data_IF_191994037601
#
_entry.id   IF_191994037601
#
_cell.length_a   1.000
_cell.length_b   1.000
_cell.length_c   1.000
_cell.angle_alpha   90.00
_cell.angle_beta   90.00
_cell.angle_gamma   90.00
#
_symmetry.space_group_name_H-M   'P 1'
#
loop_
_entity.id
_entity.type
_entity.pdbx_description
1 polymer ?
#
# COMPACT_ATOMS: atom_id res chain seq x y z
N UNK A 1 -8.61 -18.62 25.72
CA UNK A 1 -8.71 -19.87 24.87
C UNK A 1 -9.33 -20.27 23.69
N UNK A 2 -9.13 -19.31 22.76
CA UNK A 2 -10.53 -19.33 21.62
C UNK A 2 -10.02 -20.38 20.56
N UNK A 3 -10.89 -21.52 20.44
CA UNK A 3 -11.45 -22.38 19.15
C UNK A 3 -12.23 -23.03 19.02
N UNK A 4 -12.41 -23.52 18.10
CA UNK A 4 -13.72 -24.64 17.23
C UNK A 4 -13.81 -25.90 18.28
N UNK A 5 -15.48 -25.72 18.92
CA UNK A 5 -15.62 -26.61 19.63
C UNK A 5 -15.68 -26.24 21.30
N UNK A 6 -15.94 -24.71 21.82
CA UNK A 6 -15.64 -24.13 22.52
C UNK A 6 -17.21 -23.79 22.91
N UNK A 7 -17.85 -23.95 23.99
CA UNK A 7 -19.57 -24.29 24.58
C UNK A 7 -19.52 -22.85 25.26
N UNK A 8 -18.41 -21.91 26.00
CA UNK A 8 -19.15 -21.21 26.57
C UNK A 8 -18.60 -19.72 25.75
N UNK A 9 -19.59 -18.74 26.66
CA UNK A 9 -19.64 -17.61 25.21
C UNK A 9 -18.59 -16.98 25.73
N UNK A 10 -18.29 -16.63 26.96
CA UNK A 10 -17.54 -15.45 27.52
C UNK A 10 -15.83 -16.59 27.56
N UNK A 11 -15.12 -15.86 27.63
CA UNK A 11 -13.61 -16.20 27.67
C UNK A 11 -12.72 -15.43 28.79
N UNK A 12 -12.44 -15.39 29.84
CA UNK A 12 -12.09 -14.84 30.82
C UNK A 12 -10.83 -14.61 30.92
N UNK A 13 -9.89 -13.86 30.49
CA UNK A 13 -8.14 -13.86 30.34
C UNK A 13 -7.50 -13.53 31.52
N UNK A 14 -7.07 -13.78 32.39
CA UNK A 14 -6.27 -12.83 33.15
C UNK A 14 -5.07 -13.07 33.04
N UNK A 15 -4.40 -12.00 33.00
CA UNK A 15 -3.09 -11.74 33.18
C UNK A 15 -2.36 -11.40 33.98
N UNK A 16 -1.70 -12.11 35.05
CA UNK A 16 -0.88 -11.96 35.93
C UNK A 16 0.38 -11.06 35.96
N UNK A 17 0.31 -9.74 35.73
CA UNK A 17 1.55 -8.88 35.66
C UNK A 17 2.69 -9.29 37.04
N UNK A 18 3.69 -9.94 36.71
CA UNK A 18 4.67 -10.20 38.16
C UNK A 18 4.73 -8.28 38.61
N UNK A 19 5.08 -8.24 40.03
CA UNK A 19 5.99 -7.37 40.52
C UNK A 19 7.36 -7.25 40.02
N UNK A 20 7.76 -6.23 40.11
CA UNK A 20 9.17 -5.69 39.31
C UNK A 20 10.39 -6.76 39.78
N UNK A 21 9.92 -7.16 40.87
CA UNK A 21 11.07 -7.79 41.58
C UNK A 21 11.28 -9.47 41.02
N UNK A 22 10.31 -10.10 40.43
CA UNK A 22 10.23 -11.23 39.82
C UNK A 22 10.83 -11.49 38.26
N UNK A 23 10.76 -9.95 37.94
CA UNK A 23 11.13 -10.09 35.93
C UNK A 23 12.62 -10.02 36.26
N UNK A 24 13.62 -9.31 37.55
CA UNK A 24 15.14 -9.13 37.71
C UNK A 24 15.28 -10.67 38.28
N UNK A 25 14.37 -11.98 38.59
CA UNK A 25 15.11 -12.85 38.88
C UNK A 25 15.06 -14.22 37.68
N UNK A 26 13.55 -13.87 36.96
CA UNK A 26 13.32 -14.67 35.74
C UNK A 26 13.70 -14.57 34.35
N UNK A 27 13.89 -13.25 34.20
CA UNK A 27 13.69 -12.60 32.93
C UNK A 27 13.27 -12.72 32.18
N UNK A 28 12.02 -12.64 32.10
CA UNK A 28 10.90 -13.12 31.04
C UNK A 28 11.16 -12.43 29.66
N UNK A 29 10.93 -11.07 29.93
CA UNK A 29 10.91 -10.09 29.05
C UNK A 29 12.09 -10.60 27.93
N UNK A 30 13.89 -11.02 28.47
CA UNK A 30 14.90 -10.86 27.73
C UNK A 30 15.06 -12.16 27.35
N UNK A 31 14.26 -13.25 27.55
CA UNK A 31 14.07 -15.02 27.25
C UNK A 31 12.90 -14.52 26.15
N UNK A 32 11.86 -13.95 26.45
CA UNK A 32 10.79 -13.15 25.30
C UNK A 32 11.67 -13.24 24.13
N UNK A 33 12.40 -11.70 23.98
CA UNK A 33 13.14 -11.04 23.21
C UNK A 33 14.32 -12.09 22.69
N UNK A 34 14.93 -12.90 23.29
CA UNK A 34 15.67 -14.04 23.13
C UNK A 34 15.18 -14.94 21.73
N UNK A 35 13.92 -15.36 22.28
CA UNK A 35 13.39 -16.24 21.40
C UNK A 35 12.51 -15.82 20.13
N UNK A 36 12.26 -14.64 19.99
CA UNK A 36 11.87 -13.64 19.07
C UNK A 36 12.60 -13.50 18.01
N UNK A 37 14.09 -13.52 18.50
CA UNK A 37 15.50 -13.34 18.01
C UNK A 37 15.77 -14.72 17.48
N UNK A 38 16.11 -15.86 18.01
CA UNK A 38 16.28 -16.84 17.67
C UNK A 38 15.45 -17.56 16.55
N UNK A 39 13.60 -17.12 16.93
CA UNK A 39 12.96 -17.47 15.36
C UNK A 39 12.65 -16.71 14.31
N UNK A 40 13.63 -16.27 14.13
CA UNK A 40 14.05 -14.71 13.22
C UNK A 40 14.74 -15.17 12.49
N UNK A 41 15.97 -16.40 13.59
CA UNK A 41 17.18 -16.58 12.72
C UNK A 41 16.54 -17.83 12.06
N UNK A 42 16.21 -18.42 12.52
CA UNK A 42 15.60 -19.91 11.64
C UNK A 42 14.62 -19.89 10.75
N UNK A 43 13.42 -18.99 10.98
CA UNK A 43 12.97 -18.62 9.60
C UNK A 43 13.30 -17.58 8.83
N UNK A 44 14.02 -17.54 7.63
CA UNK A 44 15.00 -17.07 6.66
C UNK A 44 15.33 -15.89 7.11
N UNK A 45 16.10 -15.23 8.05
CA UNK A 45 16.70 -14.40 7.97
C UNK A 45 16.92 -12.75 6.85
N UNK A 46 16.35 -12.79 6.28
CA UNK A 46 16.31 -10.94 5.34
C UNK A 46 14.72 -10.21 5.33
N UNK A 47 13.79 -10.86 6.41
CA UNK A 47 12.84 -9.80 6.10
C UNK A 47 13.01 -9.06 7.85
N UNK A 48 13.43 -8.12 8.43
CA UNK A 48 13.41 -7.02 9.31
C UNK A 48 11.88 -6.91 9.30
N UNK A 49 11.01 -7.80 10.21
CA UNK A 49 9.56 -7.26 10.48
C UNK A 49 9.76 -5.83 10.60
N UNK A 50 10.42 -5.46 11.22
CA UNK A 50 10.59 -4.17 11.57
C UNK A 50 11.69 -3.86 11.61
N UNK A 51 11.65 -2.67 11.26
CA UNK A 51 13.38 -1.86 10.79
C UNK A 51 13.04 -0.66 11.67
N UNK A 52 13.46 0.08 12.41
CA UNK A 52 13.62 1.18 12.94
C UNK A 52 13.29 1.84 14.27
N UNK A 53 13.02 0.67 15.82
CA UNK A 53 13.04 1.58 17.09
C UNK A 53 13.20 0.25 18.01
N UNK A 54 13.86 -0.05 18.92
CA UNK A 54 13.80 -1.13 19.62
C UNK A 54 12.61 -0.70 20.56
N UNK A 55 11.21 -1.62 19.89
CA UNK A 55 10.10 -2.13 19.80
C UNK A 55 9.79 -1.39 21.82
N UNK A 56 9.22 -0.56 21.63
CA UNK A 56 8.66 0.34 22.82
C UNK A 56 7.79 -0.33 23.08
N UNK A 57 8.04 -1.38 24.48
CA UNK A 57 7.16 -1.94 24.99
C UNK A 57 6.01 -1.50 25.52
N UNK A 58 6.55 -0.46 26.03
CA UNK A 58 5.49 1.03 26.70
C UNK A 58 4.68 1.58 25.31
N UNK A 59 4.73 1.93 24.29
CA UNK A 59 3.87 2.20 23.08
C UNK A 59 3.22 0.86 23.02
N UNK A 60 2.88 -0.41 22.95
CA UNK A 60 2.17 -1.25 22.70
C UNK A 60 0.95 -1.35 23.98
N UNK A 61 1.59 -0.77 25.30
CA UNK A 61 0.77 -0.74 26.54
C UNK A 61 0.25 0.06 26.71
N UNK A 62 0.51 1.81 26.02
CA UNK A 62 0.11 3.08 25.99
C UNK A 62 -1.01 3.13 25.05
N UNK A 63 -2.31 2.43 24.72
CA UNK A 63 -3.33 2.62 23.99
C UNK A 63 -3.18 4.30 23.76
N UNK A 64 -3.08 4.55 22.54
CA UNK A 64 -3.48 5.65 22.27
C UNK A 64 -4.92 4.84 21.50
N UNK A 65 -6.04 5.36 21.83
CA UNK A 65 -7.30 4.79 21.68
C UNK A 65 -7.49 5.11 20.18
N UNK A 66 -7.96 4.26 19.43
CA UNK A 66 -7.48 4.67 18.44
C UNK A 66 -6.88 3.45 17.11
N UNK A 67 -6.11 2.86 17.93
CA UNK A 67 -4.96 1.42 17.28
C UNK A 67 -5.91 0.12 16.92
N UNK A 68 -6.71 0.61 18.30
CA UNK A 68 -7.12 -1.23 18.48
C UNK A 68 -8.94 -1.22 17.77
N UNK A 69 -9.47 -0.43 17.04
CA UNK A 69 -10.83 -0.28 16.43
C UNK A 69 -10.69 -0.61 15.32
N UNK A 70 -9.42 -1.13 14.82
CA UNK A 70 -9.32 -1.49 13.43
C UNK A 70 -9.29 -3.37 13.07
N UNK A 71 -10.53 -3.61 14.11
CA UNK A 71 -10.45 -5.13 14.35
C UNK A 71 -11.19 -5.44 12.78
N UNK A 72 -10.50 -5.06 11.69
CA UNK A 72 -11.17 -6.00 10.43
C UNK A 72 -10.16 -5.76 8.95
N UNK A 73 -8.71 -5.59 10.03
CA UNK A 73 -7.73 -5.18 8.49
C UNK A 73 -6.59 -6.64 8.77
N UNK A 74 -7.23 -7.63 9.44
CA UNK A 74 -6.73 -8.95 8.87
C UNK A 74 -7.30 -9.50 7.58
N UNK A 75 -5.97 -9.78 7.00
CA UNK A 75 -5.86 -10.44 4.98
C UNK A 75 -7.43 -9.40 4.52
N UNK A 76 -7.47 -8.56 4.40
CA UNK A 76 -8.46 -7.92 3.22
C UNK A 76 -7.67 -7.58 1.88
N UNK A 77 -7.30 -8.45 0.94
CA UNK A 77 -6.99 -8.09 -0.16
C UNK A 77 -7.59 -7.37 -0.49
N UNK A 78 -7.22 -5.68 -0.75
CA UNK A 78 -7.94 -4.69 -1.39
C UNK A 78 -8.06 -4.91 -2.68
N UNK A 79 -7.26 -5.51 -3.50
CA UNK A 79 -7.19 -5.72 -4.98
C UNK A 79 -8.46 -6.64 -5.31
N UNK A 80 -8.44 -7.69 -4.28
CA UNK A 80 -9.80 -8.66 -4.26
C UNK A 80 -11.07 -7.81 -4.43
N UNK A 81 -11.73 -7.33 -3.32
CA UNK A 81 -12.37 -6.40 -3.18
C UNK A 81 -12.59 -5.53 -3.84
N UNK A 82 -11.74 -4.44 -4.09
CA UNK A 82 -11.88 -3.97 -5.61
C UNK A 82 -12.43 -4.46 -7.19
N UNK A 83 -12.47 -5.14 -7.21
CA UNK A 83 -12.68 -6.58 -8.28
C UNK A 83 -13.57 -6.65 -8.02
N UNK A 84 -13.93 -6.97 -6.63
CA UNK A 84 -15.77 -7.83 -7.06
C UNK A 84 -16.43 -6.70 -6.57
N UNK A 85 -16.05 -5.45 -6.15
CA UNK A 85 -16.53 -4.40 -6.31
C UNK A 85 -17.22 -3.87 -8.17
N UNK A 86 -16.08 -3.81 -8.58
CA UNK A 86 -15.91 -3.75 -10.23
C UNK A 86 -17.16 -4.79 -10.91
N UNK A 87 -16.69 -5.98 -10.52
CA UNK A 87 -17.03 -7.12 -11.06
C UNK A 87 -18.71 -7.10 -11.22
N UNK A 88 -19.48 -7.15 -9.67
CA UNK A 88 -20.76 -6.52 -9.09
C UNK A 88 -21.38 -5.54 -10.18
N UNK A 89 -20.12 -4.67 -10.45
CA UNK A 89 -21.23 -3.14 -11.26
C UNK A 89 -21.08 -3.26 -12.69
N UNK A 90 -20.10 -4.16 -13.47
CA UNK A 90 -20.04 -4.81 -14.32
C UNK A 90 -21.38 -5.49 -14.65
N UNK A 91 -21.80 -6.43 -13.35
CA UNK A 91 -22.82 -7.80 -13.88
C UNK A 91 -24.01 -7.06 -13.86
N UNK A 92 -24.38 -6.21 -13.16
CA UNK A 92 -25.47 -5.21 -13.08
C UNK A 92 -25.85 -4.20 -14.51
N UNK A 93 -24.54 -3.52 -14.50
CA UNK A 93 -25.33 -2.92 -16.18
C UNK A 93 -23.53 -2.90 -16.79
N UNK A 94 -23.92 -3.89 -17.71
CA UNK A 94 -22.11 -4.47 -18.96
C UNK A 94 -21.92 -2.98 -19.54
N UNK A 95 -22.94 -1.87 -19.74
CA UNK A 95 -22.05 -0.64 -19.97
C UNK A 95 -20.88 -0.13 -19.60
N UNK A 96 -21.17 0.00 -18.25
CA UNK A 96 -19.92 0.30 -17.40
C UNK A 96 -19.01 -0.06 -17.67
N UNK A 97 -18.35 -1.38 -18.30
CA UNK A 97 -16.86 -1.64 -18.90
C UNK A 97 -16.59 -0.44 -19.97
N UNK A 98 -17.35 -0.38 -20.75
CA UNK A 98 -17.07 0.56 -21.76
C UNK A 98 -16.91 2.16 -21.11
N UNK A 99 -17.83 2.73 -20.87
CA UNK A 99 -17.90 3.86 -19.62
C UNK A 99 -16.59 4.33 -18.92
N UNK A 100 -16.83 3.45 -17.76
CA UNK A 100 -15.75 4.25 -17.01
C UNK A 100 -14.21 4.19 -17.35
N UNK A 101 -13.39 3.08 -18.30
CA UNK A 101 -12.17 3.41 -18.89
C UNK A 101 -12.31 4.58 -19.70
N UNK A 102 -13.33 5.16 -20.47
CA UNK A 102 -13.13 5.49 -21.45
C UNK A 102 -13.41 7.35 -20.49
N UNK A 103 -13.63 7.41 -19.62
CA UNK A 103 -13.49 9.35 -18.58
C UNK A 103 -12.32 10.16 -18.73
N UNK A 104 -12.18 11.21 -18.80
CA UNK A 104 -10.44 11.28 -18.61
C UNK A 104 -10.56 11.68 -16.91
N UNK A 105 -8.99 11.93 -17.09
CA UNK A 105 -8.33 11.97 -15.41
C UNK A 105 -9.08 13.27 -14.83
N UNK A 106 -9.50 13.66 -13.93
CA UNK A 106 -9.46 14.87 -13.06
C UNK A 106 -11.33 15.12 -12.92
N UNK A 107 -11.89 13.81 -13.14
CA UNK A 107 -13.26 13.80 -13.01
C UNK A 107 -13.47 14.00 -11.26
N UNK A 108 -14.88 14.56 -11.06
CA UNK A 108 -15.20 15.10 -9.94
C UNK A 108 -16.96 15.43 -10.11
N UNK A 109 -17.07 14.78 -8.86
CA UNK A 109 -18.50 14.82 -8.43
C UNK A 109 -18.60 14.99 -7.06
N UNK A 110 -20.06 15.34 -6.38
CA UNK A 110 -20.11 15.29 -4.92
C UNK A 110 -21.71 14.14 -4.72
N UNK A 111 -21.80 13.81 -3.81
CA UNK A 111 -23.43 13.25 -3.13
C UNK A 111 -23.50 13.37 -1.76
N UNK A 112 -24.76 13.54 -1.81
CA UNK A 112 -25.25 13.58 -0.27
C UNK A 112 -25.04 12.34 0.72
N UNK A 113 -24.17 12.32 1.43
CA UNK A 113 -24.01 11.40 2.74
C UNK A 113 -24.41 11.74 4.01
N UNK A 114 -24.87 10.95 4.65
CA UNK A 114 -24.76 11.42 6.60
C UNK A 114 -24.01 11.50 7.26
N UNK A 115 -23.53 12.62 7.80
CA UNK A 115 -22.45 13.15 8.64
C UNK A 115 -22.96 12.71 9.99
N UNK A 116 -21.55 12.18 10.33
CA UNK A 116 -21.69 12.07 11.79
C UNK A 116 -20.06 12.54 12.27
N UNK A 117 -19.99 12.62 13.77
CA UNK A 117 -18.28 12.88 14.13
C UNK A 117 -17.13 11.60 13.43
N UNK A 118 -17.56 10.47 13.07
CA UNK A 118 -17.47 9.39 12.18
C UNK A 118 -16.97 9.66 10.96
N UNK A 119 -18.13 10.78 10.64
CA UNK A 119 -18.22 10.56 9.06
C UNK A 119 -18.33 12.08 8.49
N UNK A 120 -17.39 12.62 8.65
CA UNK A 120 -17.31 14.31 8.56
C UNK A 120 -17.79 14.31 6.65
N UNK A 121 -18.12 16.07 6.99
CA UNK A 121 -18.11 16.39 5.07
C UNK A 121 -16.94 16.88 4.75
N UNK A 122 -16.49 16.47 3.96
CA UNK A 122 -15.15 15.95 3.15
C UNK A 122 -15.51 15.70 1.33
N UNK A 123 -13.84 16.15 0.85
CA UNK A 123 -13.77 15.12 -0.27
C UNK A 123 -12.78 14.04 -0.29
N UNK A 124 -13.01 12.84 -0.59
CA UNK A 124 -12.15 12.08 -1.07
C UNK A 124 -11.53 12.06 -2.21
N UNK A 125 -10.04 12.39 -2.37
CA UNK A 125 -9.17 12.36 -3.92
C UNK A 125 -8.91 10.53 -4.01
N UNK A 126 -8.23 10.63 -5.21
CA UNK A 126 -7.71 9.06 -5.71
C UNK A 126 -6.44 9.70 -6.63
N UNK A 127 -5.56 9.58 -6.41
CA UNK A 127 -4.36 10.30 -6.81
C UNK A 127 -3.58 8.84 -7.10
N UNK A 128 -2.86 8.93 -8.49
CA UNK A 128 -1.96 7.82 -9.11
C UNK A 128 -0.64 8.68 -8.30
N UNK A 129 0.38 7.98 -8.19
CA UNK A 129 1.54 9.35 -7.49
C UNK A 129 3.06 8.99 -9.12
N UNK A 130 3.77 9.87 -8.83
CA UNK A 130 4.99 9.47 -9.31
C UNK A 130 5.51 8.02 -9.89
N UNK A 131 4.71 7.46 -8.84
CA UNK A 131 5.56 5.96 -8.45
C UNK A 131 4.94 4.96 -8.85
N UNK A 132 3.56 5.38 -9.75
CA UNK A 132 2.69 4.49 -10.01
C UNK A 132 1.73 4.19 -8.77
N UNK A 133 1.92 4.32 -7.61
CA UNK A 133 1.21 3.90 -6.45
C UNK A 133 -0.67 4.14 -6.63
N UNK A 134 -1.29 3.91 -6.16
CA UNK A 134 -2.80 4.37 -5.89
C UNK A 134 -2.87 4.63 -4.81
N UNK A 135 -3.02 6.02 -4.21
CA UNK A 135 -3.46 6.39 -3.19
C UNK A 135 -5.01 6.91 -2.83
N UNK A 136 -5.47 6.82 -1.92
CA UNK A 136 -6.59 6.95 -1.40
C UNK A 136 -6.83 8.20 -0.40
N UNK A 137 -6.88 9.58 -0.53
CA UNK A 137 -7.20 10.06 0.58
C UNK A 137 -8.84 11.37 1.06
N UNK A 138 -9.14 11.05 2.33
CA UNK A 138 -9.78 11.92 2.76
C UNK A 138 -10.03 13.20 3.49
N UNK A 139 -10.30 13.61 3.34
CA UNK A 139 -9.78 15.35 4.18
C UNK A 139 -11.40 15.75 4.23
N UNK A 140 -11.53 16.52 5.70
CA UNK A 140 -12.70 16.95 5.96
C UNK A 140 -12.51 18.29 5.42
N UNK A 141 -13.95 19.44 5.71
CA UNK A 141 -13.78 20.30 5.67
C UNK A 141 -12.88 21.73 6.50
N UNK A 142 -12.18 21.13 7.43
CA UNK A 142 -11.82 21.67 8.48
C UNK A 142 -9.91 21.60 7.67
N UNK A 143 -9.88 20.85 6.86
CA UNK A 143 -8.45 20.34 6.79
C UNK A 143 -7.37 19.67 6.95
N UNK A 144 -8.15 18.83 7.41
CA UNK A 144 -8.07 17.60 8.37
C UNK A 144 -7.93 16.44 7.77
N UNK A 145 -7.07 15.35 7.35
CA UNK A 145 -7.29 14.16 7.21
C UNK A 145 -7.99 13.20 7.82
N UNK A 146 -8.85 12.94 7.64
CA UNK A 146 -9.43 11.87 8.37
C UNK A 146 -9.11 10.50 8.15
N UNK A 147 -8.37 10.39 6.83
CA UNK A 147 -7.80 8.46 6.72
C UNK A 147 -7.44 8.13 5.28
N UNK A 148 -6.43 7.60 5.43
CA UNK A 148 -6.14 7.09 3.65
C UNK A 148 -6.33 5.11 3.66
N UNK A 149 -6.94 4.89 4.78
CA UNK A 149 -7.17 3.91 4.97
C UNK A 149 -8.11 3.48 3.25
N UNK A 150 -7.95 2.36 2.90
CA UNK A 150 -8.72 2.19 1.07
C UNK A 150 -10.29 1.78 1.27
N UNK A 151 -9.59 0.76 2.45
CA UNK A 151 -10.96 -0.15 2.50
C UNK A 151 -11.99 0.79 3.38
N UNK A 152 -11.58 1.59 4.32
CA UNK A 152 -12.82 2.91 4.43
C UNK A 152 -13.01 3.78 3.67
N UNK A 153 -12.32 4.30 2.77
CA UNK A 153 -12.96 5.03 1.85
C UNK A 153 -13.69 4.28 0.86
N UNK A 154 -13.66 3.04 0.53
CA UNK A 154 -14.20 2.45 -0.32
C UNK A 154 -15.65 2.20 -0.20
N UNK A 155 -15.63 1.95 1.41
CA UNK A 155 -16.66 1.59 1.82
C UNK A 155 -17.69 2.73 2.12
N UNK A 156 -17.21 4.34 2.90
CA UNK A 156 -17.70 5.46 2.63
C UNK A 156 -18.40 5.66 1.21
N UNK A 157 -17.32 5.27 0.40
CA UNK A 157 -17.78 5.68 -1.52
C UNK A 157 -19.11 5.16 -1.94
N UNK A 158 -19.33 4.20 -1.48
CA UNK A 158 -19.78 3.30 -1.86
C UNK A 158 -21.63 3.49 -2.37
N UNK A 159 -22.24 3.71 -3.00
CA UNK A 159 -23.66 4.76 -3.78
C UNK A 159 -24.04 3.42 -4.41
N UNK A 160 -25.54 3.59 -4.54
CA UNK A 160 -26.59 2.92 -5.72
C UNK A 160 -26.61 3.75 -6.82
N UNK A 161 -26.11 2.96 -8.06
CA UNK A 161 -26.81 3.69 -9.33
C UNK A 161 -27.39 4.85 -9.52
N UNK A 162 -28.62 5.01 -8.78
CA UNK A 162 -29.34 6.19 -8.67
C UNK A 162 -29.12 7.05 -8.38
N UNK A 163 -28.33 7.02 -7.56
CA UNK A 163 -27.66 8.63 -6.69
C UNK A 163 -27.26 9.75 -7.54
N UNK A 164 -28.18 10.78 -7.10
CA UNK A 164 -27.87 11.72 -7.71
C UNK A 164 -26.44 12.71 -7.18
N UNK A 165 -26.14 13.27 -8.37
CA UNK A 165 -25.11 14.42 -7.77
C UNK A 165 -25.87 15.70 -7.56
N UNK A 166 -25.48 16.09 -6.03
CA UNK A 166 -25.62 17.50 -5.67
C UNK A 166 -23.95 18.42 -6.20
N UNK A 167 -25.07 19.49 -6.09
CA UNK A 167 -23.74 20.77 -6.07
C UNK A 167 -22.06 20.63 -5.41
N UNK A 168 -21.21 20.53 -5.77
CA UNK A 168 -19.73 20.33 -5.27
C UNK A 168 -19.88 21.48 -3.90
N UNK A 169 -19.05 21.24 -3.24
CA UNK A 169 -18.76 21.60 -1.88
C UNK A 169 -17.86 23.36 -2.52
N UNK A 170 -18.42 24.33 -1.69
CA UNK A 170 -17.68 25.02 -2.25
C UNK A 170 -15.75 24.95 -2.51
N UNK A 171 -15.56 24.38 -1.52
CA UNK A 171 -13.68 24.53 -1.05
C UNK A 171 -13.56 23.25 -1.86
N UNK A 172 -13.98 22.25 -2.50
CA UNK A 172 -13.67 21.02 -2.91
C UNK A 172 -12.33 20.43 -3.57
N UNK A 173 -12.22 21.83 -4.83
CA UNK A 173 -10.47 21.83 -5.13
C UNK A 173 -9.66 22.27 -4.29
N UNK A 174 -9.86 23.40 -3.47
CA UNK A 174 -9.35 23.14 -1.98
C UNK A 174 -8.82 22.33 -1.29
N UNK A 175 -9.64 21.24 -1.47
CA UNK A 175 -9.78 20.46 -0.22
C UNK A 175 -8.68 18.96 -1.27
N UNK A 176 -9.20 19.18 -2.43
CA UNK A 176 -8.11 18.34 -3.29
C UNK A 176 -7.15 18.86 -3.66
N UNK A 177 -6.55 19.85 -3.37
CA UNK A 177 -4.81 20.13 -3.45
C UNK A 177 -4.69 19.49 -2.02
N UNK A 178 -5.01 20.21 -1.12
CA UNK A 178 -4.61 20.12 0.34
C UNK A 178 -4.12 18.37 0.56
N UNK A 179 -5.42 17.80 -0.15
CA UNK A 179 -4.99 15.77 0.03
C UNK A 179 -3.99 15.20 -1.08
N UNK A 180 -3.64 16.10 -2.21
CA UNK A 180 -2.55 15.68 -3.34
C UNK A 180 -1.10 16.11 -2.45
N UNK A 181 -1.10 17.28 -1.98
CA UNK A 181 0.31 17.59 -1.39
C UNK A 181 0.62 16.63 -0.24
N UNK A 182 -0.69 16.49 0.78
CA UNK A 182 -0.27 15.50 2.16
C UNK A 182 0.55 14.05 1.11
N UNK A 183 -0.57 13.72 0.27
CA UNK A 183 0.11 12.37 -0.52
C UNK A 183 1.24 12.53 -1.01
N UNK A 184 1.86 13.39 -1.63
CA UNK A 184 3.42 13.69 -1.92
C UNK A 184 4.10 13.84 -0.88
N UNK A 185 4.15 14.33 0.65
CA UNK A 185 4.49 14.32 1.38
C UNK A 185 4.56 13.03 1.84
N UNK A 186 3.47 12.05 2.20
CA UNK A 186 3.59 10.63 2.58
C UNK A 186 3.99 9.34 1.98
N UNK A 187 4.23 9.59 0.30
CA UNK A 187 4.36 8.74 -0.21
C UNK A 187 5.70 8.11 -0.51
N UNK A 188 6.94 8.73 0.55
CA UNK A 188 7.88 7.52 0.37
C UNK A 188 7.36 6.86 1.61
N UNK A 189 6.74 7.36 2.65
CA UNK A 189 6.51 5.86 3.86
C UNK A 189 5.15 4.80 3.83
N UNK A 190 4.42 5.14 2.70
CA UNK A 190 3.96 4.50 2.26
C UNK A 190 3.78 2.89 1.60
N UNK A 191 4.97 2.99 0.63
CA UNK A 191 5.51 2.26 -0.39
C UNK A 191 7.14 1.73 0.11
N UNK A 192 7.65 2.25 0.73
CA UNK A 192 9.30 2.21 0.81
C UNK A 192 9.87 2.70 -0.64
N UNK A 193 10.99 2.25 -0.45
CA UNK A 193 11.99 2.76 -2.30
C UNK A 193 11.22 2.57 -3.28
N UNK A 194 10.47 1.11 -3.18
CA UNK A 194 10.35 0.19 -4.79
C UNK A 194 8.91 0.25 -5.04
N UNK A 195 8.05 0.96 -3.89
CA UNK A 195 6.31 1.67 -3.85
C UNK A 195 5.84 -0.65 -3.66
N UNK A 196 4.80 -0.53 -3.85
CA UNK A 196 3.82 -1.36 -3.43
C UNK A 196 4.35 -2.96 -3.74
N UNK A 197 4.46 -4.07 -2.52
CA UNK A 197 5.35 -5.33 -2.85
C UNK A 197 4.45 -6.06 -3.88
N UNK A 198 3.69 -5.64 -4.51
CA UNK A 198 2.85 -6.44 -5.70
C UNK A 198 2.78 -5.49 -6.97
N UNK A 199 3.69 -3.99 -7.17
CA UNK A 199 4.45 -3.95 -8.36
C UNK A 199 5.26 -4.32 -8.92
N UNK A 200 5.54 -4.47 -10.55
CA UNK A 200 6.55 -4.91 -11.51
C UNK A 200 7.61 -4.19 -10.41
N UNK A 201 8.02 -3.07 -10.37
CA UNK A 201 9.41 -2.17 -9.46
C UNK A 201 9.74 -3.67 -8.72
N UNK A 202 8.91 -3.79 -7.52
CA UNK A 202 9.08 -4.43 -6.37
C UNK A 202 9.73 -6.34 -6.44
N UNK A 203 8.41 -6.89 -7.39
CA UNK A 203 9.19 -7.79 -7.68
C UNK A 203 9.72 -8.29 -8.53
N UNK A 204 10.25 -7.57 -9.89
CA UNK A 204 11.49 -7.88 -10.51
C UNK A 204 12.84 -7.45 -9.48
N UNK A 205 12.87 -6.54 -8.43
CA UNK A 205 14.00 -6.24 -7.92
C UNK A 205 14.22 -7.57 -7.20
N UNK A 206 13.15 -7.75 -6.40
CA UNK A 206 13.40 -9.25 -5.48
C UNK A 206 13.89 -10.43 -5.91
N UNK A 207 12.95 -10.95 -6.81
CA UNK A 207 13.83 -11.63 -7.97
C UNK A 207 14.68 -11.64 -8.50
N UNK A 208 15.50 -10.96 -9.09
CA UNK A 208 16.71 -10.23 -9.93
C UNK A 208 18.03 -10.10 -8.20
N UNK A 209 17.91 -9.86 -7.37
CA UNK A 209 18.70 -9.76 -6.14
C UNK A 209 18.41 -10.92 -5.81
N UNK A 210 17.74 -11.61 -5.00
CA UNK A 210 18.04 -13.48 -4.70
C UNK A 210 18.28 -14.12 -5.88
N UNK A 211 18.35 -13.96 -7.36
CA UNK A 211 19.14 -14.46 -8.76
C UNK A 211 21.07 -13.99 -8.33
N UNK A 212 20.83 -12.94 -8.02
CA UNK A 212 21.90 -11.97 -8.26
C UNK A 212 22.74 -12.91 -7.20
N UNK A 213 22.27 -13.11 -6.19
CA UNK A 213 22.81 -13.89 -4.87
C UNK A 213 23.51 -14.73 -4.90
N UNK A 214 21.85 -15.75 -5.31
CA UNK A 214 22.45 -17.31 -5.56
C UNK A 214 23.49 -17.68 -6.45
N UNK A 215 23.45 -16.89 -7.91
CA UNK A 215 24.66 -16.77 -8.36
C UNK A 215 25.80 -16.45 -8.53
N UNK A 216 25.99 -15.82 -7.39
CA UNK A 216 27.57 -15.03 -7.37
C UNK A 216 28.50 -15.54 -7.33
N UNK A 217 29.41 -15.31 -8.22
CA UNK A 217 30.79 -15.58 -8.74
C UNK A 217 30.70 -16.14 -10.23
N UNK A 218 29.16 -16.44 -10.61
CA UNK A 218 29.21 -17.50 -11.96
C UNK A 218 28.90 -16.20 -13.16
N UNK A 219 29.23 -16.34 -14.42
CA UNK A 219 28.59 -15.72 -15.63
C UNK A 219 27.26 -14.71 -15.52
N UNK A 220 26.56 -15.74 -14.50
CA UNK A 220 25.37 -15.15 -14.81
C UNK A 220 25.13 -13.83 -13.99
N UNK A 221 25.89 -13.66 -12.57
CA UNK A 221 25.86 -12.88 -11.81
C UNK A 221 26.69 -11.63 -12.01
N UNK A 222 26.55 -10.64 -13.51
CA UNK A 222 27.46 -10.29 -13.83
C UNK A 222 27.45 -8.54 -13.60
N UNK A 223 28.55 -7.79 -13.92
CA UNK A 223 28.36 -6.32 -13.82
C UNK A 223 26.69 -5.31 -14.26
N UNK A 224 26.90 -5.80 -15.55
CA UNK A 224 25.44 -5.35 -16.08
C UNK A 224 24.18 -5.51 -15.63
N UNK A 225 23.84 -6.62 -14.95
CA UNK A 225 22.80 -7.38 -14.40
C UNK A 225 22.50 -6.48 -13.04
N UNK A 226 23.59 -6.55 -11.73
CA UNK A 226 24.20 -5.34 -10.80
C UNK A 226 23.65 -4.25 -11.22
N UNK A 227 24.08 -3.35 -11.94
CA UNK A 227 23.82 -2.55 -12.50
C UNK A 227 22.24 -1.87 -12.82
N UNK A 228 21.76 -2.85 -13.18
CA UNK A 228 20.20 -2.80 -13.44
C UNK A 228 19.44 -3.14 -12.17
N UNK A 229 20.16 -3.89 -11.13
CA UNK A 229 19.25 -4.32 -9.91
C UNK A 229 19.34 -2.63 -9.04
N UNK A 230 20.43 -2.30 -8.89
CA UNK A 230 20.76 -1.12 -8.51
C UNK A 230 20.18 -0.06 -8.80
N UNK A 231 19.69 0.33 -10.23
CA UNK A 231 19.08 0.61 -10.95
C UNK A 231 17.31 1.12 -10.81
N UNK A 232 17.01 -0.06 -10.70
CA UNK A 232 15.44 -0.20 -10.50
C UNK A 232 15.28 0.10 -8.82
N UNK A 233 16.21 -0.39 -7.69
CA UNK A 233 15.84 0.40 -6.55
C UNK A 233 16.30 1.69 -6.26
N UNK A 234 16.69 2.35 -7.09
CA UNK A 234 16.99 3.69 -7.08
C UNK A 234 16.19 4.20 -8.08
N UNK A 235 15.42 4.11 -8.98
CA UNK A 235 14.72 4.49 -9.78
C UNK A 235 13.74 4.12 -10.06
N UNK A 236 12.39 5.06 -10.51
CA UNK A 236 11.06 4.54 -11.24
C UNK A 236 11.15 3.83 -12.48
N UNK A 237 10.63 2.81 -12.96
CA UNK A 237 10.61 2.19 -14.24
C UNK A 237 9.78 3.35 -15.09
N UNK A 238 10.37 3.12 -16.63
CA UNK A 238 9.81 3.63 -17.62
C UNK A 238 8.17 2.95 -17.84
N UNK A 239 7.66 3.74 -17.82
CA UNK A 239 6.24 2.80 -18.84
C UNK A 239 6.05 1.64 -19.84
N UNK A 240 7.18 1.95 -20.90
CA UNK A 240 7.46 0.82 -21.49
C UNK A 240 7.99 -0.42 -21.00
N UNK A 241 8.94 -0.48 -20.02
CA UNK A 241 9.71 -1.40 -19.37
C UNK A 241 8.51 -2.19 -18.28
N UNK A 242 7.92 -1.19 -17.32
CA UNK A 242 6.70 -1.45 -16.68
C UNK A 242 5.77 -2.42 -17.10
N UNK A 243 5.42 -1.90 -18.26
CA UNK A 243 4.19 -2.73 -18.98
C UNK A 243 5.14 -3.97 -19.53
N UNK A 244 6.32 -4.29 -20.09
CA UNK A 244 6.45 -5.10 -20.48
C UNK A 244 7.04 -6.13 -19.15
N UNK A 245 7.50 -5.85 -18.25
CA UNK A 245 7.93 -6.38 -16.86
C UNK A 245 6.64 -7.39 -16.50
N UNK A 246 5.74 -6.59 -16.65
CA UNK A 246 4.31 -7.05 -15.93
C UNK A 246 3.85 -7.92 -16.34
N UNK A 247 4.07 -7.98 -18.39
CA UNK A 247 3.19 -8.70 -18.92
C UNK A 247 3.92 -10.29 -19.21
N UNK A 248 5.22 -10.39 -18.95
CA UNK A 248 6.31 -11.34 -18.86
C UNK A 248 6.33 -12.09 -17.19
N UNK A 249 6.01 -11.11 -16.02
CA UNK A 249 5.49 -11.60 -14.70
C UNK A 249 3.97 -12.46 -15.02
N UNK A 250 3.51 -12.02 -15.64
CA UNK A 250 1.60 -12.69 -15.52
C UNK A 250 2.19 -14.23 -16.33
N UNK A 251 2.92 -14.07 -17.40
CA UNK A 251 3.21 -15.10 -17.96
C UNK A 251 4.07 -16.42 -17.61
N UNK A 252 5.03 -16.04 -16.54
CA UNK A 252 5.78 -16.79 -15.67
C UNK A 252 6.83 -16.98 -16.15
N UNK A 253 7.36 -15.85 -16.41
CA UNK A 253 8.37 -16.19 -17.17
C UNK A 253 10.31 -16.52 -16.05
N UNK A 254 10.88 -17.02 -16.12
CA UNK A 254 11.84 -17.87 -15.10
C UNK A 254 12.81 -16.44 -15.49
N UNK A 255 13.95 -16.69 -14.02
CA UNK A 255 14.76 -15.43 -12.99
C UNK A 255 16.10 -15.25 -14.40
N UNK A 256 16.36 -16.18 -14.95
CA UNK A 256 17.41 -16.17 -15.84
C UNK A 256 17.15 -15.16 -17.14
N UNK A 257 15.93 -15.63 -17.94
CA UNK A 257 15.45 -14.55 -18.94
C UNK A 257 15.02 -13.64 -18.14
N UNK A 258 14.07 -13.35 -17.34
CA UNK A 258 14.05 -11.43 -16.34
C UNK A 258 15.13 -11.27 -16.06
N UNK A 259 16.29 -11.75 -15.93
CA UNK A 259 17.58 -11.01 -15.86
C UNK A 259 17.90 -10.08 -16.81
N UNK A 260 18.12 -11.52 -18.20
CA UNK A 260 18.16 -11.39 -19.64
C UNK A 260 17.57 -10.07 -19.97
N UNK A 261 16.31 -10.11 -20.13
CA UNK A 261 15.12 -8.68 -20.37
C UNK A 261 15.55 -7.32 -19.52
N UNK A 262 16.16 -7.67 -18.07
CA UNK A 262 16.24 -6.46 -17.55
C UNK A 262 17.70 -5.62 -18.15
N UNK A 263 18.13 -6.19 -18.37
CA UNK A 263 19.86 -6.24 -19.02
C UNK A 263 19.78 -5.48 -20.54
N UNK A 264 18.64 -5.73 -21.41
CA UNK A 264 18.06 -5.73 -22.95
C UNK A 264 17.68 -4.58 -22.49
N UNK A 265 16.94 -4.11 -21.47
CA UNK A 265 15.83 -2.77 -21.37
C UNK A 265 16.94 -1.36 -20.97
N UNK A 266 18.12 -2.30 -20.11
CA UNK A 266 18.68 -0.80 -19.64
C UNK A 266 19.78 -1.09 -20.80
N UNK A 267 20.91 -1.50 -21.62
CA UNK A 267 20.98 -1.25 -22.37
C UNK A 267 20.64 -0.25 -23.53
N UNK A 268 18.80 -0.91 -23.81
CA UNK A 268 18.72 0.11 -24.35
C UNK A 268 18.14 1.49 -24.21
N UNK A 269 17.95 2.17 -22.70
CA UNK A 269 18.31 3.37 -22.17
C UNK A 269 16.54 3.21 -22.11
N UNK A 270 15.69 1.91 -21.28
CA UNK A 270 14.80 2.11 -21.62
C UNK A 270 14.02 1.36 -20.54
N UNK A 271 14.89 1.24 -19.41
CA UNK A 271 14.27 0.42 -18.20
C UNK A 271 13.96 1.29 -17.15
N UNK A 272 14.83 2.37 -16.46
CA UNK A 272 14.65 3.44 -15.98
C UNK A 272 14.48 4.82 -16.09
N UNK A 273 14.28 5.99 -15.26
CA UNK A 273 14.36 6.83 -15.51
C UNK A 273 15.24 7.22 -15.06
N UNK A 274 16.46 7.29 -15.05
CA UNK A 274 17.34 8.03 -14.50
C UNK A 274 17.77 9.81 -14.60
N UNK A 275 16.96 10.12 -15.30
CA UNK A 275 17.36 11.51 -15.28
C UNK A 275 16.49 12.58 -14.40
N UNK A 276 17.29 13.77 -13.59
CA UNK A 276 16.27 14.37 -12.78
C UNK A 276 15.27 15.24 -12.86
N UNK A 277 15.52 15.98 -14.14
CA UNK A 277 14.32 16.56 -15.17
C UNK A 277 13.31 15.86 -15.44
N UNK A 278 13.65 14.58 -15.96
CA UNK A 278 12.24 13.44 -15.86
C UNK A 278 11.49 13.33 -14.71
N UNK A 279 12.48 12.72 -13.52
CA UNK A 279 11.77 12.40 -12.13
C UNK A 279 11.12 13.53 -11.83
N UNK A 280 11.59 14.75 -11.51
CA UNK A 280 11.14 15.99 -10.71
C UNK A 280 9.66 16.50 -11.90
N UNK A 281 9.39 16.19 -13.30
CA UNK A 281 8.63 16.48 -13.92
C UNK A 281 7.62 15.97 -14.15
N UNK A 282 7.24 14.03 -12.91
CA UNK A 282 6.38 13.55 -13.36
C UNK A 282 5.12 13.89 -11.97
N UNK A 283 4.50 14.92 -11.80
CA UNK A 283 3.61 14.86 -11.17
C UNK A 283 2.71 13.84 -10.87
N UNK A 284 2.41 13.60 -10.01
CA UNK A 284 1.20 12.92 -9.32
C UNK A 284 -0.36 12.93 -10.21
N UNK A 285 -1.04 12.00 -10.57
CA UNK A 285 -2.00 12.40 -11.61
C UNK A 285 -3.43 12.06 -10.91
N UNK A 286 -4.00 12.93 -10.94
CA UNK A 286 -5.75 13.26 -9.95
C UNK A 286 -6.38 12.31 -10.79
N UNK A 287 -6.71 11.07 -10.47
CA UNK A 287 -7.70 10.55 -11.12
C UNK A 287 -9.06 10.75 -10.87
N UNK A 288 -9.81 11.01 -10.06
CA UNK A 288 -11.34 11.05 -9.44
C UNK A 288 -10.95 12.12 -7.89
N UNK A 289 -12.05 12.60 -8.43
CA UNK A 289 -12.66 13.21 -6.48
C UNK A 289 -14.11 13.24 -5.98
N UNK A 290 -14.39 12.74 -5.01
CA UNK A 290 -15.72 12.38 -4.47
C UNK A 290 -16.11 13.57 -3.32
N UNK A 291 -17.02 14.28 -3.55
CA UNK A 291 -17.23 15.71 -1.99
C UNK A 291 -18.49 14.22 -1.70
N UNK A 292 -18.04 14.22 -0.19
CA UNK A 292 -19.44 13.79 0.92
C UNK A 292 -19.87 15.41 1.34
N UNK A 293 -21.44 15.72 1.09
CA UNK A 293 -21.71 16.73 1.65
C UNK A 293 -23.49 16.13 2.36
N UNK A 294 -23.85 17.21 2.97
CA UNK A 294 -25.38 16.35 3.92
C UNK A 294 -26.20 16.97 3.36
#
# INVERSE_FOLDING_TARGET
MDRIGQKSEQILCYSFLPEDGIERIIGLRRRLTRRIRENAEVVGSDEVFFEGDPVNISDLYNEKAGILDDEDDGEVDLASYAYQIWKNAIDDDPKLQKIIPEYPDVIYSTRKAEISDTNPEGVIVYTKTADDNDVLTWIDTGNNIITQSQLRILKTAACKPETTAVHKIPEHHKLVATGVEYIKDTESDIGGQLGKKTGARYRVYMRLNSYYREYQNTLFANENLKRAIDEIYKYPLREYARDSLNRWLKTGIDDQRLAELVVALREEGRLCIIDKEELENRPPKIICSLGLKA
#
